data_IF_700864545397
#
_entry.id   IF_700864545397
#
_cell.length_a   1.000
_cell.length_b   1.000
_cell.length_c   1.000
_cell.angle_alpha   90.00
_cell.angle_beta   90.00
_cell.angle_gamma   90.00
#
_symmetry.space_group_name_H-M   'P 1'
#
loop_
_entity.id
_entity.type
_entity.pdbx_description
1 polymer ?
#
# COMPACT_ATOMS: atom_id res chain seq x y z
N UNK A 1 -60.82 -24.44 27.52
CA UNK A 1 -60.10 -24.93 26.20
C UNK A 1 -58.86 -24.13 26.47
N UNK A 2 -57.49 -24.19 26.75
CA UNK A 2 -56.39 -23.84 27.20
C UNK A 2 -55.23 -23.25 25.83
N UNK A 3 -54.41 -22.54 26.36
CA UNK A 3 -52.97 -22.68 25.29
C UNK A 3 -53.30 -21.46 24.00
N UNK A 4 -52.22 -20.74 23.60
CA UNK A 4 -51.12 -20.06 24.26
C UNK A 4 -50.98 -18.75 23.96
N UNK A 5 -50.89 -17.61 24.62
CA UNK A 5 -50.20 -15.91 24.14
C UNK A 5 -49.07 -15.93 24.72
N UNK A 6 -47.76 -16.79 24.68
CA UNK A 6 -46.96 -15.98 25.31
C UNK A 6 -45.00 -16.40 24.53
N UNK A 7 -44.98 -15.64 23.70
CA UNK A 7 -43.57 -15.23 23.45
C UNK A 7 -42.32 -16.30 23.95
N UNK A 8 -41.88 -16.85 23.10
CA UNK A 8 -40.34 -16.61 22.91
C UNK A 8 -39.87 -16.71 21.80
N UNK A 9 -39.79 -15.35 20.83
CA UNK A 9 -38.59 -14.67 21.20
C UNK A 9 -37.40 -15.43 20.71
N UNK A 10 -37.17 -16.67 20.08
CA UNK A 10 -36.39 -16.87 19.31
C UNK A 10 -36.12 -16.42 17.84
N UNK A 11 -36.26 -15.06 18.02
CA UNK A 11 -34.98 -14.42 17.02
C UNK A 11 -33.66 -14.49 16.83
N UNK A 12 -33.29 -15.95 16.15
CA UNK A 12 -31.94 -16.09 16.28
C UNK A 12 -31.67 -15.19 14.60
N UNK A 13 -31.99 -14.25 15.18
CA UNK A 13 -30.97 -12.64 14.27
C UNK A 13 -29.59 -13.48 15.13
N UNK A 14 -28.84 -14.48 14.40
CA UNK A 14 -28.01 -14.16 13.57
C UNK A 14 -27.59 -12.84 12.41
N UNK A 15 -27.34 -11.91 13.10
CA UNK A 15 -27.06 -11.18 12.01
C UNK A 15 -26.34 -11.39 11.41
N UNK A 16 -26.71 -11.88 10.28
CA UNK A 16 -25.61 -12.53 9.12
C UNK A 16 -24.49 -11.66 9.33
N UNK A 17 -23.39 -11.77 9.58
CA UNK A 17 -22.22 -10.50 9.72
C UNK A 17 -22.13 -10.01 8.73
N UNK A 18 -22.01 -9.11 8.92
CA UNK A 18 -21.62 -8.24 6.91
C UNK A 18 -20.16 -8.74 6.64
N UNK A 19 -19.94 -9.33 6.42
CA UNK A 19 -18.76 -10.25 5.63
C UNK A 19 -17.97 -9.28 4.32
N UNK A 20 -16.83 -8.98 4.87
CA UNK A 20 -15.62 -8.34 3.55
C UNK A 20 -15.09 -9.52 3.36
N UNK A 21 -14.67 -9.58 2.08
CA UNK A 21 -13.57 -9.76 1.29
C UNK A 21 -12.56 -9.37 0.64
N UNK A 22 -11.16 -9.90 0.62
CA UNK A 22 -10.34 -8.98 0.37
C UNK A 22 -9.69 -9.21 -0.41
N UNK A 23 -8.96 -8.69 -1.93
CA UNK A 23 -8.26 -9.21 -2.53
C UNK A 23 -7.13 -7.83 -2.28
N UNK A 24 -6.03 -8.61 -2.22
CA UNK A 24 -5.05 -7.76 -2.17
C UNK A 24 -3.72 -7.92 -3.08
N UNK A 25 -3.47 -6.95 -3.65
CA UNK A 25 -2.34 -6.87 -4.42
C UNK A 25 -1.01 -6.78 -3.78
N UNK A 26 -0.54 -7.44 -3.12
CA UNK A 26 0.85 -7.33 -2.59
C UNK A 26 1.77 -6.66 -3.24
N UNK A 27 1.99 -6.53 -3.96
CA UNK A 27 2.98 -5.70 -5.40
C UNK A 27 2.85 -4.26 -5.06
N UNK A 28 1.62 -3.89 -5.33
CA UNK A 28 1.28 -2.49 -5.21
C UNK A 28 0.83 -1.81 -3.69
N UNK A 29 0.28 -2.53 -2.63
CA UNK A 29 -0.01 -2.28 -1.42
C UNK A 29 0.69 -2.67 -0.54
N UNK A 30 1.59 -1.55 0.62
CA UNK A 30 2.22 -1.99 1.59
C UNK A 30 1.27 -3.07 2.66
N UNK A 31 1.93 -3.80 3.47
CA UNK A 31 1.14 -4.73 4.41
C UNK A 31 0.90 -3.86 5.52
N UNK A 32 1.46 -2.84 6.18
CA UNK A 32 1.19 -1.81 6.98
C UNK A 32 -0.16 -1.53 7.09
N UNK A 33 -1.03 -1.65 6.04
CA UNK A 33 -2.65 -1.15 5.73
C UNK A 33 -3.37 -2.12 6.53
N UNK A 34 -3.10 -3.38 6.79
CA UNK A 34 -3.62 -4.33 7.59
C UNK A 34 -4.46 -3.85 8.57
N UNK A 35 -4.01 -3.36 9.25
CA UNK A 35 -4.35 -2.37 10.64
C UNK A 35 -5.18 -1.32 10.62
N UNK A 36 -5.02 -0.32 9.85
CA UNK A 36 -6.05 0.49 9.21
C UNK A 36 -7.20 0.23 8.87
N UNK A 37 -7.21 -1.06 7.56
CA UNK A 37 -7.86 -1.32 7.11
C UNK A 37 -8.87 -2.01 8.37
N UNK A 38 -8.59 -2.75 9.01
CA UNK A 38 -9.35 -3.36 10.14
C UNK A 38 -10.07 -2.62 10.94
N UNK A 39 -9.26 -1.29 11.15
CA UNK A 39 -10.08 -0.43 12.14
C UNK A 39 -11.26 0.22 10.89
N UNK A 40 -10.73 0.55 9.77
CA UNK A 40 -12.18 1.10 9.03
C UNK A 40 -13.19 0.31 8.49
N UNK A 41 -13.31 -0.77 8.31
CA UNK A 41 -14.20 -1.94 8.68
C UNK A 41 -14.68 -2.45 10.28
N UNK A 42 -13.96 -2.17 10.64
CA UNK A 42 -14.94 -2.40 12.10
C UNK A 42 -15.82 -1.06 12.43
N UNK A 43 -15.07 -0.23 11.90
CA UNK A 43 -16.04 1.60 12.05
C UNK A 43 -17.37 1.56 11.51
N UNK A 44 -17.06 0.57 10.08
CA UNK A 44 -18.78 -0.05 9.01
C UNK A 44 -19.00 -0.97 9.67
N UNK A 45 -18.90 -1.43 10.63
CA UNK A 45 -19.55 -2.56 11.30
C UNK A 45 -19.77 -4.14 10.55
N UNK A 46 -18.82 -4.20 9.61
CA UNK A 46 -17.87 -5.30 9.33
C UNK A 46 -17.04 -5.44 9.58
N UNK A 47 -17.05 -7.57 9.86
CA UNK A 47 -15.80 -8.13 9.23
C UNK A 47 -15.10 -8.58 8.42
N UNK A 48 -13.82 -9.10 8.22
CA UNK A 48 -13.03 -9.58 7.46
C UNK A 48 -13.14 -11.27 7.81
N UNK A 49 -13.80 -12.21 6.71
CA UNK A 49 -13.73 -13.15 6.43
C UNK A 49 -12.39 -14.14 5.74
N UNK A 50 -12.10 -13.84 5.16
CA UNK A 50 -11.20 -13.98 3.91
C UNK A 50 -10.57 -13.07 3.15
N UNK A 51 -9.40 -13.45 2.86
CA UNK A 51 -8.54 -12.46 2.27
C UNK A 51 -7.69 -13.51 1.08
N UNK A 52 -7.59 -12.97 -0.29
CA UNK A 52 -6.77 -13.39 -1.47
C UNK A 52 -5.69 -12.53 -1.57
N UNK A 53 -4.54 -13.14 -1.23
CA UNK A 53 -3.31 -12.02 -1.38
C UNK A 53 -2.51 -12.50 -2.58
N UNK A 54 -2.47 -11.69 -3.59
CA UNK A 54 -1.79 -11.72 -4.50
C UNK A 54 -0.12 -11.14 -4.74
N UNK A 55 1.01 -11.50 -4.95
CA UNK A 55 2.52 -11.19 -5.38
C UNK A 55 3.07 -11.95 -6.44
N UNK A 56 3.54 -11.16 -7.26
CA UNK A 56 5.12 -11.78 -7.81
C UNK A 56 6.29 -12.21 -6.95
N UNK A 57 7.00 -13.47 -7.27
CA UNK A 57 7.58 -14.54 -5.93
C UNK A 57 8.90 -13.37 -5.79
N UNK A 58 9.10 -11.74 -6.08
CA UNK A 58 10.26 -10.96 -5.57
C UNK A 58 9.78 -10.75 -4.25
N UNK A 59 10.59 -11.69 -3.32
CA UNK A 59 11.03 -10.86 -1.88
C UNK A 59 9.73 -11.78 -0.93
N UNK A 60 9.46 -10.84 0.20
CA UNK A 60 8.33 -11.77 0.81
C UNK A 60 7.16 -11.02 1.36
N UNK A 61 6.71 -10.38 0.12
CA UNK A 61 5.90 -9.23 -0.17
C UNK A 61 4.39 -9.86 0.47
N UNK A 62 3.93 -11.48 -0.15
CA UNK A 62 2.82 -11.92 0.43
C UNK A 62 3.11 -12.48 1.61
N UNK A 63 4.13 -12.87 2.19
CA UNK A 63 4.22 -13.56 3.48
C UNK A 63 3.91 -12.29 5.09
N UNK A 64 4.60 -11.40 4.47
CA UNK A 64 4.38 -9.72 5.30
C UNK A 64 3.09 -9.53 5.34
N UNK A 65 2.26 -9.46 4.04
CA UNK A 65 0.76 -9.30 4.17
C UNK A 65 -0.22 -10.64 4.69
N UNK A 66 0.24 -12.18 4.37
CA UNK A 66 -0.66 -12.73 5.99
C UNK A 66 -0.07 -12.41 6.88
N UNK A 67 0.93 -12.27 7.67
CA UNK A 67 1.22 -11.85 8.92
C UNK A 67 0.55 -11.10 8.90
N UNK A 68 0.36 -9.76 8.50
CA UNK A 68 0.11 -8.35 9.22
C UNK A 68 -1.65 -8.90 8.88
N UNK A 69 -1.99 -9.45 8.15
CA UNK A 69 -3.66 -10.12 8.29
C UNK A 69 -4.50 -10.58 9.11
N UNK A 70 -2.64 -11.91 9.75
CA UNK A 70 -3.49 -12.47 10.87
C UNK A 70 -3.69 -12.08 12.12
N UNK A 71 -2.22 -10.73 12.51
CA UNK A 71 -2.14 -10.22 13.28
C UNK A 71 -3.34 -8.88 13.81
N UNK A 72 -3.52 -8.04 12.21
CA UNK A 72 -4.89 -6.93 12.41
C UNK A 72 -6.09 -8.18 12.69
N UNK A 73 -6.41 -9.37 12.41
CA UNK A 73 -7.71 -9.43 12.07
C UNK A 73 -7.43 -11.23 12.62
N UNK A 74 -8.31 -11.43 14.07
CA UNK A 74 -7.50 -12.63 14.59
C UNK A 74 -8.53 -13.57 13.74
N UNK A 75 -8.36 -14.92 13.28
CA UNK A 75 -9.17 -15.95 12.88
C UNK A 75 -9.18 -16.06 11.42
N UNK A 76 -8.71 -14.61 10.67
CA UNK A 76 -8.88 -14.71 9.37
C UNK A 76 -8.37 -15.77 8.55
N UNK A 77 -9.19 -16.24 7.52
CA UNK A 77 -8.72 -16.82 6.70
C UNK A 77 -7.45 -16.18 5.35
N UNK A 78 -6.68 -16.78 5.10
CA UNK A 78 -6.04 -15.84 4.29
C UNK A 78 -5.10 -16.91 3.02
N UNK A 79 -5.76 -17.00 2.29
CA UNK A 79 -5.12 -17.56 1.04
C UNK A 79 -3.84 -17.11 -0.35
N UNK A 80 -2.50 -17.53 0.37
CA UNK A 80 -1.54 -16.87 -0.20
C UNK A 80 -1.46 -17.40 -1.60
N UNK A 81 -1.44 -16.34 -2.49
CA UNK A 81 -0.90 -16.56 -4.16
C UNK A 81 0.61 -16.19 -4.49
N UNK A 82 1.51 -16.97 -4.32
CA UNK A 82 3.43 -16.36 -5.09
C UNK A 82 3.31 -16.55 -6.99
N UNK A 83 2.87 -15.75 -7.26
CA UNK A 83 3.00 -15.70 -8.79
C UNK A 83 4.22 -15.85 -9.31
N UNK A 84 4.38 -16.03 -10.87
CA UNK A 84 5.72 -16.48 -11.33
C UNK A 84 5.81 -14.78 -11.57
N UNK A 85 7.20 -14.74 -11.46
CA UNK A 85 8.11 -13.35 -11.99
C UNK A 85 7.83 -12.82 -13.58
N UNK A 86 6.31 -12.60 -13.50
CA UNK A 86 6.53 -12.22 -15.06
C UNK A 86 5.24 -10.88 -14.73
N UNK A 87 5.44 -10.41 -15.61
CA UNK A 87 4.10 -8.85 -16.12
C UNK A 87 2.94 -9.41 -15.52
N UNK A 88 2.31 -9.06 -15.10
CA UNK A 88 0.51 -9.04 -14.73
C UNK A 88 0.54 -10.49 -14.26
N UNK A 89 1.20 -11.39 -13.91
CA UNK A 89 0.96 -12.94 -13.04
C UNK A 89 -0.08 -12.94 -11.40
N UNK A 90 0.43 -11.80 -10.95
CA UNK A 90 -0.10 -11.34 -9.70
C UNK A 90 -2.07 -11.06 -10.13
N UNK A 91 -1.64 -10.20 -10.70
CA UNK A 91 -2.87 -9.63 -11.40
C UNK A 91 -4.20 -10.34 -11.78
N UNK A 92 -3.53 -11.60 -12.86
CA UNK A 92 -4.60 -12.69 -13.40
C UNK A 92 -4.90 -13.54 -12.17
N UNK A 93 -4.15 -13.65 -11.39
CA UNK A 93 -4.38 -14.35 -9.79
C UNK A 93 -5.61 -13.78 -9.49
N UNK A 94 -5.51 -12.26 -9.05
CA UNK A 94 -6.54 -11.83 -8.34
C UNK A 94 -7.88 -12.05 -9.01
N UNK A 95 -7.37 -11.51 -10.66
CA UNK A 95 -8.65 -11.71 -11.48
C UNK A 95 -9.54 -13.11 -11.45
N UNK A 96 -8.96 -14.10 -11.72
CA UNK A 96 -9.34 -15.82 -11.35
C UNK A 96 -10.60 -15.80 -10.03
N UNK A 97 -10.02 -15.12 -8.86
CA UNK A 97 -10.00 -15.20 -7.58
C UNK A 97 -11.65 -14.65 -7.91
N UNK A 98 -11.62 -13.45 -8.47
CA UNK A 98 -12.78 -12.22 -8.28
C UNK A 98 -13.69 -13.19 -9.65
N UNK A 99 -13.14 -13.54 -10.62
CA UNK A 99 -14.15 -14.16 -11.35
C UNK A 99 -15.83 -15.18 -11.08
N UNK A 100 -14.84 -15.54 -9.64
CA UNK A 100 -15.79 -16.48 -9.26
C UNK A 100 -17.05 -15.90 -8.64
N UNK A 101 -16.99 -14.45 -8.37
CA UNK A 101 -17.97 -13.44 -8.15
C UNK A 101 -18.79 -12.70 -9.66
N UNK A 102 -18.47 -13.45 -10.38
CA UNK A 102 -18.80 -12.61 -11.91
C UNK A 102 -20.36 -13.97 -12.37
N UNK A 103 -20.18 -14.75 -12.33
CA UNK A 103 -21.31 -15.80 -12.90
C UNK A 103 -21.81 -15.93 -11.57
N UNK A 104 -21.64 -15.05 -10.59
CA UNK A 104 -22.52 -15.81 -9.53
C UNK A 104 -23.99 -14.59 -8.83
N UNK A 105 -24.47 -15.33 -8.19
CA UNK A 105 -25.53 -13.50 -7.36
C UNK A 105 -25.23 -12.87 -6.32
N UNK A 106 -25.37 -11.43 -6.72
CA UNK A 106 -24.84 -10.27 -5.96
C UNK A 106 -25.80 -10.30 -4.03
N UNK A 107 -25.03 -11.13 -3.44
CA UNK A 107 -25.12 -11.26 -2.10
C UNK A 107 -25.04 -9.55 -1.39
N UNK A 108 -25.87 -9.06 -0.49
CA UNK A 108 -26.05 -7.82 -0.69
C UNK A 108 -25.37 -7.48 1.16
N UNK A 109 -25.06 -9.21 1.52
CA UNK A 109 -24.38 -9.44 3.33
C UNK A 109 -22.72 -9.01 2.88
N UNK A 110 -22.39 -9.50 1.75
CA UNK A 110 -20.52 -9.47 1.14
C UNK A 110 -20.16 -8.45 0.60
N UNK A 111 -18.90 -7.93 0.69
CA UNK A 111 -18.53 -6.60 0.40
C UNK A 111 -16.86 -7.26 -0.42
N UNK A 112 -16.66 -6.82 -1.38
CA UNK A 112 -15.38 -6.86 -1.94
C UNK A 112 -14.63 -5.59 -1.80
N UNK A 113 -13.44 -5.93 -0.90
CA UNK A 113 -12.44 -4.78 -0.78
C UNK A 113 -11.12 -5.25 -1.88
N UNK A 114 -11.01 -4.57 -2.78
CA UNK A 114 -9.81 -4.79 -3.68
C UNK A 114 -8.51 -3.91 -3.14
N UNK A 115 -7.35 -4.57 -3.10
CA UNK A 115 -6.84 -3.60 -2.91
C UNK A 115 -5.32 -3.64 -3.40
N UNK A 116 -5.73 -2.28 -4.99
CA UNK A 116 -4.80 -2.15 -5.98
C UNK A 116 -5.14 -0.89 -6.02
N UNK A 117 -3.86 -0.82 -7.38
CA UNK A 117 -3.95 0.76 -8.02
C UNK A 117 -3.85 0.36 -9.52
N UNK A 118 -3.98 -1.00 -9.94
CA UNK A 118 -3.75 -1.47 -11.46
C UNK A 118 -5.11 -1.32 -11.65
N UNK A 119 -4.90 -0.51 -13.00
CA UNK A 119 -5.98 -0.22 -14.14
C UNK A 119 -7.00 -1.59 -14.38
N UNK A 120 -6.36 -2.55 -14.16
CA UNK A 120 -7.03 -3.95 -14.59
C UNK A 120 -7.88 -4.39 -13.09
N UNK A 121 -7.13 -4.30 -12.37
CA UNK A 121 -8.00 -5.08 -11.43
C UNK A 121 -9.51 -3.93 -10.94
N UNK A 122 -8.88 -2.96 -11.10
CA UNK A 122 -10.40 -1.71 -10.85
C UNK A 122 -11.21 -2.00 -11.95
N UNK A 123 -10.86 -2.34 -13.07
CA UNK A 123 -11.75 -2.51 -14.13
C UNK A 123 -12.47 -3.72 -13.74
N UNK A 124 -11.76 -4.53 -13.21
CA UNK A 124 -12.93 -6.07 -13.22
C UNK A 124 -13.83 -5.51 -11.84
N UNK A 125 -13.23 -4.99 -11.20
CA UNK A 125 -14.28 -4.14 -9.46
C UNK A 125 -15.63 -3.56 -10.53
N UNK A 126 -14.90 -2.92 -11.11
CA UNK A 126 -16.28 -2.05 -11.63
C UNK A 126 -16.91 -2.72 -12.79
N UNK A 127 -16.58 -4.29 -13.28
CA UNK A 127 -17.53 -4.96 -14.12
C UNK A 127 -18.46 -5.30 -12.73
N UNK A 128 -17.73 -6.08 -11.57
CA UNK A 128 -18.36 -6.77 -10.64
C UNK A 128 -19.46 -5.97 -10.05
N UNK A 129 -19.68 -4.40 -9.98
CA UNK A 129 -20.27 -3.63 -9.45
C UNK A 129 -21.83 -3.02 -10.45
N UNK A 130 -21.43 -3.28 -11.76
CA UNK A 130 -22.43 -3.07 -12.65
C UNK A 130 -22.87 -3.90 -12.22
N UNK A 131 -22.54 -5.46 -12.06
CA UNK A 131 -23.81 -6.56 -12.35
C UNK A 131 -24.41 -6.29 -10.49
N UNK A 132 -24.33 -5.47 -10.04
CA UNK A 132 -25.07 -5.26 -8.41
C UNK A 132 -24.06 -6.02 -7.32
N UNK A 133 -22.91 -6.40 -7.50
CA UNK A 133 -21.91 -6.81 -6.39
C UNK A 133 -21.65 -5.34 -5.54
N UNK A 134 -21.90 -5.59 -4.06
CA UNK A 134 -20.93 -5.04 -3.48
C UNK A 134 -19.60 -4.39 -3.75
N UNK A 135 -18.85 -3.66 -4.09
CA UNK A 135 -17.71 -3.83 -4.50
C UNK A 135 -16.75 -2.22 -4.18
N UNK A 136 -15.59 -2.47 -3.43
CA UNK A 136 -15.09 -1.07 -3.70
C UNK A 136 -12.89 -1.30 -3.68
N UNK A 137 -12.89 -0.21 -3.94
CA UNK A 137 -11.18 -0.03 -3.91
C UNK A 137 -10.53 0.46 -2.75
N UNK A 138 -9.88 -0.04 -2.47
CA UNK A 138 -9.10 0.21 -1.32
C UNK A 138 -7.33 0.65 -1.70
N UNK A 139 -7.02 1.65 -1.37
CA UNK A 139 -5.47 2.35 -1.42
C UNK A 139 -5.00 2.72 -0.30
N UNK A 140 -3.72 2.88 -0.23
CA UNK A 140 -2.86 3.26 0.49
C UNK A 140 -2.78 5.05 0.05
N UNK A 141 -2.60 5.77 0.87
CA UNK A 141 -2.05 6.98 0.64
C UNK A 141 -0.76 7.00 0.33
N UNK A 142 -0.45 7.82 -0.65
CA UNK A 142 1.03 7.70 -1.37
C UNK A 142 1.05 9.13 -1.86
N UNK A 143 2.19 9.53 -1.40
CA UNK A 143 2.89 11.27 -1.86
C UNK A 143 2.47 11.39 -3.22
N UNK A 144 1.92 11.04 -4.25
CA UNK A 144 1.75 10.66 -5.48
C UNK A 144 0.36 10.39 -5.49
N UNK A 145 -0.72 10.91 -5.15
CA UNK A 145 -2.27 10.90 -5.43
C UNK A 145 -2.16 10.58 -6.91
N UNK A 146 -2.18 9.94 -7.77
CA UNK A 146 -3.01 9.47 -8.98
C UNK A 146 -4.13 9.25 -8.46
N UNK A 147 -5.38 10.56 -8.62
CA UNK A 147 -6.80 10.10 -8.79
C UNK A 147 -6.93 8.97 -10.04
N UNK A 148 -7.90 8.17 -9.18
CA UNK A 148 -8.04 6.68 -9.97
C UNK A 148 -9.86 7.59 -10.61
N UNK A 149 -9.51 7.10 -12.07
CA UNK A 149 -10.42 7.52 -13.06
C UNK A 149 -11.45 6.33 -12.72
N UNK A 150 -12.60 6.03 -11.87
CA UNK A 150 -12.93 5.12 -11.43
C UNK A 150 -14.87 5.36 -10.89
N UNK A 151 -16.06 4.74 -11.47
CA UNK A 151 -16.80 4.61 -10.91
C UNK A 151 -17.35 3.77 -9.25
N UNK A 152 -15.81 3.09 -9.20
CA UNK A 152 -15.88 2.35 -7.87
C UNK A 152 -16.27 3.17 -6.41
N UNK A 153 -16.81 3.45 -5.52
CA UNK A 153 -16.59 3.69 -4.30
C UNK A 153 -14.66 3.31 -4.13
N UNK A 154 -13.85 4.52 -3.83
CA UNK A 154 -12.40 4.37 -3.65
C UNK A 154 -12.14 4.81 -1.77
N UNK A 155 -11.58 3.60 -0.80
CA UNK A 155 -11.48 4.03 0.06
C UNK A 155 -9.83 4.04 0.33
N UNK A 156 -9.27 5.54 0.49
CA UNK A 156 -7.57 6.16 0.68
C UNK A 156 -7.42 5.27 2.46
N UNK A 157 -6.55 4.81 2.67
CA UNK A 157 -6.01 4.03 3.64
C UNK A 157 -4.66 4.81 4.48
N UNK A 158 -4.46 5.74 5.26
CA UNK A 158 -3.31 6.48 5.42
C UNK A 158 -2.64 5.22 6.54
N UNK A 159 -1.44 5.63 5.88
CA UNK A 159 -0.46 4.63 6.64
C UNK A 159 -0.50 5.52 8.45
N UNK A 160 0.08 4.42 9.36
CA UNK A 160 0.19 5.06 10.43
C UNK A 160 1.69 5.95 9.93
N UNK A 161 1.77 6.62 10.47
CA UNK A 161 3.00 7.93 10.40
C UNK A 161 3.51 7.13 11.55
N UNK A 162 4.76 6.38 11.22
CA UNK A 162 6.03 6.27 12.19
C UNK A 162 6.06 7.08 12.58
N UNK A 163 5.64 7.61 14.22
CA UNK A 163 6.04 8.49 14.73
C UNK A 163 7.77 8.70 14.93
N UNK A 164 8.33 8.98 14.28
CA UNK A 164 9.42 9.18 14.21
C UNK A 164 9.83 10.12 15.93
N UNK A 165 10.27 9.61 16.79
CA UNK A 165 10.39 9.90 18.02
C UNK A 165 11.96 10.59 18.18
N UNK A 166 12.14 11.85 17.74
CA UNK A 166 12.70 12.56 17.15
C UNK A 166 12.94 13.42 18.96
N UNK A 167 14.22 13.23 19.20
CA UNK A 167 14.48 13.66 20.70
C UNK A 167 14.48 15.12 20.43
N UNK A 168 13.98 15.76 21.30
CA UNK A 168 12.96 16.86 22.00
C UNK A 168 14.65 18.01 21.55
N UNK A 169 14.42 18.34 20.61
CA UNK A 169 15.27 19.62 20.78
C UNK A 169 15.12 20.58 21.56
N UNK A 170 15.94 21.42 22.61
CA UNK A 170 14.98 22.62 23.16
C UNK A 170 15.20 23.39 22.47
N UNK A 171 13.64 24.61 23.22
CA UNK A 171 13.61 25.95 22.24
C UNK A 171 14.70 26.53 22.89
N UNK A 172 15.27 27.41 21.10
CA UNK A 172 15.72 28.72 21.39
C UNK A 172 15.61 29.10 20.15
N UNK A 173 14.73 30.37 20.20
CA UNK A 173 15.05 32.14 19.44
C UNK A 173 14.72 31.89 17.82
N UNK A 174 13.46 32.48 17.69
CA UNK A 174 13.08 33.53 16.12
C UNK A 174 14.35 34.45 15.96
N UNK A 175 14.78 34.48 14.80
CA UNK A 175 14.30 35.67 14.65
C UNK A 175 13.59 35.45 12.98
N UNK A 176 12.15 36.28 12.72
CA UNK A 176 11.45 36.34 11.53
C UNK A 176 12.45 37.27 10.44
N UNK A 177 12.20 36.88 9.16
CA UNK A 177 12.40 37.00 8.33
C UNK A 177 11.55 36.86 6.88
N UNK A 178 10.64 37.23 6.44
CA UNK A 178 9.97 37.30 5.10
C UNK A 178 11.08 37.60 3.98
N UNK A 179 10.64 36.58 2.98
CA UNK A 179 10.77 37.06 1.33
C UNK A 179 10.53 35.55 0.32
N UNK A 180 10.00 35.98 -0.41
CA UNK A 180 10.25 35.47 -1.83
C UNK A 180 9.25 33.90 -2.54
N UNK A 181 8.59 33.75 -3.10
CA UNK A 181 7.77 33.22 -3.90
C UNK A 181 8.85 32.56 -5.14
N UNK A 182 9.77 31.88 -5.23
CA UNK A 182 10.24 31.68 -6.51
C UNK A 182 9.68 30.07 -7.09
N UNK A 183 9.92 29.82 -8.63
CA UNK A 183 9.02 28.68 -8.97
C UNK A 183 10.20 28.07 -8.79
N UNK A 184 9.31 26.24 -8.59
CA UNK A 184 9.96 25.43 -8.93
C UNK A 184 10.51 25.07 -10.07
N UNK A 185 11.90 24.34 -10.03
CA UNK A 185 12.43 23.18 -10.57
C UNK A 185 13.54 22.31 -10.51
N UNK A 186 14.18 22.95 -9.23
CA UNK A 186 15.74 22.50 -8.39
C UNK A 186 16.02 21.78 -7.06
N UNK A 187 15.74 20.86 -6.67
CA UNK A 187 16.16 20.25 -5.55
C UNK A 187 16.94 21.30 -4.50
N UNK A 188 16.89 22.15 -3.60
CA UNK A 188 17.42 22.62 -2.68
C UNK A 188 19.25 21.92 -2.77
N UNK A 189 20.24 22.92 -2.54
CA UNK A 189 22.03 22.33 -2.37
C UNK A 189 21.56 21.74 -1.12
N UNK A 190 20.97 22.13 -0.06
CA UNK A 190 21.17 21.69 1.17
C UNK A 190 20.64 20.03 1.09
N UNK A 191 19.00 20.12 0.40
CA UNK A 191 18.94 18.33 0.71
C UNK A 191 19.25 17.59 -0.03
N UNK A 192 20.38 18.18 -1.27
CA UNK A 192 21.19 17.03 -1.92
C UNK A 192 22.87 16.43 -1.46
N UNK A 193 23.36 17.85 -0.31
CA UNK A 193 24.12 17.59 0.40
C UNK A 193 23.88 16.37 1.93
N UNK A 194 22.38 16.94 2.23
CA UNK A 194 22.06 15.87 3.01
C UNK A 194 21.70 14.42 2.76
N UNK A 195 21.03 14.07 1.49
CA UNK A 195 21.53 12.97 1.05
C UNK A 195 23.06 12.28 1.20
N UNK A 196 23.30 13.02 -0.03
CA UNK A 196 24.93 12.42 0.43
C UNK A 196 25.61 11.77 1.18
N UNK A 197 25.43 12.94 2.82
CA UNK A 197 25.31 12.23 3.97
C UNK A 197 25.26 11.17 4.33
N UNK A 198 24.10 11.06 4.17
CA UNK A 198 22.82 10.06 5.09
C UNK A 198 23.58 8.70 3.64
N UNK A 199 23.66 8.40 2.73
CA UNK A 199 24.17 7.66 1.52
C UNK A 199 25.88 7.42 2.05
N UNK A 200 26.74 7.67 2.28
CA UNK A 200 27.74 7.73 2.94
C UNK A 200 28.05 6.90 4.38
N UNK A 201 27.28 7.52 4.81
CA UNK A 201 26.30 6.61 6.34
C UNK A 201 25.68 5.53 6.58
N UNK A 202 25.19 5.45 5.63
CA UNK A 202 24.64 4.13 5.51
C UNK A 202 25.23 3.13 4.74
N UNK A 203 25.57 3.40 3.71
CA UNK A 203 26.23 1.91 2.74
C UNK A 203 27.71 2.76 2.66
N UNK A 204 28.65 1.26 2.78
CA UNK A 204 29.65 1.20 2.56
C UNK A 204 30.23 1.01 1.33
N UNK A 205 31.03 1.99 0.73
CA UNK A 205 32.05 1.46 -1.18
C UNK A 205 31.97 0.21 -0.84
N UNK A 206 31.19 -0.16 -2.28
CA UNK A 206 31.87 -1.27 -3.12
C UNK A 206 33.00 -1.52 -3.18
N UNK A 207 34.00 -2.83 -3.44
CA UNK A 207 35.61 -2.92 -3.66
C UNK A 207 36.03 -2.18 -5.18
N UNK A 208 35.28 -1.55 -5.87
CA UNK A 208 35.28 -0.93 -6.90
C UNK A 208 35.40 0.82 -6.76
N UNK A 209 34.90 1.34 -5.79
CA UNK A 209 34.87 2.78 -5.36
C UNK A 209 33.10 3.27 -5.47
N UNK A 210 32.19 2.45 -5.58
CA UNK A 210 30.98 3.07 -5.54
C UNK A 210 29.77 2.79 -4.98
N UNK A 211 28.51 3.38 -5.19
CA UNK A 211 27.38 2.93 -4.16
C UNK A 211 26.65 1.85 -5.25
N UNK A 212 25.98 1.07 -4.37
CA UNK A 212 25.40 0.52 -5.62
C UNK A 212 23.46 1.05 -5.72
N UNK A 213 23.12 1.06 -7.53
CA UNK A 213 21.93 2.39 -6.88
C UNK A 213 20.87 2.06 -6.80
N UNK A 214 20.45 0.61 -6.43
CA UNK A 214 19.74 0.08 -6.12
C UNK A 214 19.70 0.58 -4.78
N UNK A 215 20.66 0.52 -3.92
CA UNK A 215 20.91 0.63 -2.71
C UNK A 215 20.82 2.43 -2.12
N UNK A 216 21.46 3.30 -2.80
CA UNK A 216 21.38 4.56 -2.80
C UNK A 216 19.59 5.21 -2.96
N UNK A 217 18.96 3.94 -3.95
CA UNK A 217 17.32 4.60 -4.23
C UNK A 217 16.78 3.93 -2.96
N UNK A 218 17.21 2.89 -2.29
CA UNK A 218 16.46 2.41 -1.00
C UNK A 218 16.87 3.53 0.26
N UNK A 219 18.36 4.08 0.42
CA UNK A 219 17.98 5.49 1.12
C UNK A 219 17.86 6.37 1.17
N UNK A 220 17.34 6.98 -0.11
CA UNK A 220 16.77 8.16 -0.56
C UNK A 220 15.30 7.95 -0.27
N UNK A 221 14.88 6.36 -0.46
CA UNK A 221 13.21 6.10 -0.08
C UNK A 221 13.01 6.14 1.38
N UNK A 222 14.45 5.56 2.25
CA UNK A 222 14.30 6.34 3.71
C UNK A 222 13.83 7.49 4.23
N UNK A 223 14.28 8.49 3.08
CA UNK A 223 14.57 9.81 3.83
C UNK A 223 13.17 10.42 3.21
N UNK A 224 11.75 9.58 2.51
CA UNK A 224 10.85 9.87 2.32
C UNK A 224 10.75 10.75 0.94
N UNK A 225 12.06 10.53 -0.30
CA UNK A 225 11.52 11.06 -1.50
C UNK A 225 10.99 10.06 -2.17
N UNK A 226 10.23 10.30 -3.01
CA UNK A 226 9.04 9.49 -3.88
C UNK A 226 10.47 9.24 -5.27
N UNK A 227 9.66 8.78 -6.31
CA UNK A 227 10.33 8.39 -7.34
C UNK A 227 11.53 9.44 -8.29
N UNK A 228 10.15 10.37 -8.25
CA UNK A 228 10.62 11.33 -8.87
C UNK A 228 11.94 12.37 -8.70
N UNK A 229 11.61 12.81 -6.92
CA UNK A 229 12.61 13.61 -6.49
C UNK A 229 14.01 12.80 -6.53
N UNK A 230 13.56 11.22 -5.71
CA UNK A 230 15.31 10.34 -5.89
C UNK A 230 16.09 10.49 -7.48
N UNK A 231 15.22 10.55 -8.59
CA UNK A 231 15.84 10.64 -9.70
C UNK A 231 16.39 12.35 -9.80
N UNK A 232 15.87 12.97 -9.73
CA UNK A 232 16.51 14.44 -9.65
C UNK A 232 17.82 15.25 -8.47
N UNK A 233 17.42 14.52 -7.43
CA UNK A 233 18.76 14.60 -5.87
C UNK A 233 19.83 13.64 -6.50
N UNK A 234 19.46 12.44 -7.14
CA UNK A 234 20.80 11.88 -7.99
C UNK A 234 21.54 12.32 -8.91
N UNK A 235 21.09 12.77 -9.93
CA UNK A 235 21.14 13.54 -10.72
C UNK A 235 21.89 15.17 -10.29
N UNK A 236 21.80 15.95 -9.12
CA UNK A 236 22.24 16.96 -8.95
C UNK A 236 23.40 16.54 -8.17
N UNK A 237 23.88 15.27 -7.63
CA UNK A 237 24.97 14.62 -6.80
C UNK A 237 26.55 15.18 -8.02
N UNK A 238 26.89 16.17 -7.10
CA UNK A 238 28.52 16.78 -7.92
C UNK A 238 29.24 15.35 -8.18
N UNK A 239 29.93 15.45 -9.44
CA UNK A 239 30.53 14.24 -10.00
C UNK A 239 30.35 13.23 -9.92
N UNK A 240 28.70 12.88 -9.93
CA UNK A 240 28.20 11.68 -10.42
C UNK A 240 28.44 10.96 -11.80
N UNK A 241 29.10 9.70 -11.45
CA UNK A 241 29.30 8.76 -12.67
C UNK A 241 28.90 7.49 -12.17
N UNK A 242 27.87 7.34 -13.60
CA UNK A 242 26.60 6.08 -13.41
C UNK A 242 27.98 5.18 -14.57
N UNK A 243 27.94 3.76 -14.07
CA UNK A 243 29.14 2.84 -14.23
C UNK A 243 28.03 1.54 -14.43
N UNK A 244 28.39 0.81 -15.58
CA UNK A 244 27.80 -0.78 -15.66
C UNK A 244 26.30 -0.30 -15.99
N UNK A 245 25.25 -1.60 -15.84
CA UNK A 245 23.91 -1.96 -16.46
C UNK A 245 23.35 -2.56 -16.04
N UNK A 246 21.61 -2.26 -16.01
CA UNK A 246 20.90 -3.19 -15.01
C UNK A 246 20.91 -3.45 -13.51
N UNK A 247 20.95 -4.76 -13.28
CA UNK A 247 21.35 -4.78 -11.32
C UNK A 247 22.65 -4.43 -11.14
N UNK A 248 23.31 -4.28 -12.01
CA UNK A 248 25.15 -3.99 -11.64
C UNK A 248 25.49 -2.46 -11.89
N UNK A 249 24.31 -1.83 -11.72
CA UNK A 249 24.70 -0.09 -11.96
C UNK A 249 25.24 0.32 -11.21
N UNK A 250 25.80 1.14 -10.71
CA UNK A 250 27.14 1.50 -9.45
C UNK A 250 26.75 3.13 -9.78
N UNK A 251 26.95 3.87 -8.66
CA UNK A 251 26.80 5.33 -8.79
C UNK A 251 28.28 5.74 -7.95
N UNK A 252 28.85 6.58 -8.60
CA UNK A 252 30.59 7.29 -8.24
C UNK A 252 30.39 8.59 -7.97
N UNK A 253 30.72 8.85 -6.75
CA UNK A 253 30.51 10.42 -5.95
C UNK A 253 31.08 10.90 -4.90
#
# INVERSE_FOLDING_TARGET
MRYDRSSHLTSNLRSAMATTLLFVDADNQPPILASTLTRFLKTIGRNSAKAFVAGNGVGDRVRNWEAALKEAVPGIEVSCHIAPIRKQSADVRLMFELATFYHGEPDPSVLLAVFSRDDLLVAATEALVQRGHNAMIVIGAGSNGMALNTDVPVVVLTTPQQVNTQPAVNPTTLPSTTTAVQPANKPDSQLVAAAITKIRQQLKPNKQGGYAASAVGQVLSQLGHDKAMRTKIVKQIPNLKEVGTGPEKRLVF
#
